data_IF_845214273317
#
_entry.id   IF_845214273317
#
_cell.length_a   1.000
_cell.length_b   1.000
_cell.length_c   1.000
_cell.angle_alpha   90.00
_cell.angle_beta   90.00
_cell.angle_gamma   90.00
#
_symmetry.space_group_name_H-M   'P 1'
#
loop_
_entity.id
_entity.type
_entity.pdbx_description
1 polymer ?
#
# COMPACT_ATOMS: atom_id res chain seq x y z
N UNK A 1 -16.69 5.72 -11.42
CA UNK A 1 -16.20 5.49 -13.16
C UNK A 1 -15.18 5.37 -12.67
N UNK A 2 -14.24 4.95 -12.14
CA UNK A 2 -12.57 4.21 -11.77
C UNK A 2 -12.94 2.52 -12.80
N UNK A 3 -13.61 1.72 -12.20
CA UNK A 3 -13.95 0.87 -12.96
C UNK A 3 -14.10 1.05 -14.24
N UNK A 4 -14.42 1.97 -14.79
CA UNK A 4 -14.61 1.96 -16.42
C UNK A 4 -13.50 2.78 -17.03
N UNK A 5 -12.74 3.48 -16.36
CA UNK A 5 -11.69 4.67 -16.57
C UNK A 5 -10.56 4.36 -15.35
N UNK A 6 -9.69 3.00 -15.38
CA UNK A 6 -8.71 3.28 -14.26
C UNK A 6 -7.49 3.68 -14.53
N UNK A 7 -6.73 4.21 -13.94
CA UNK A 7 -5.46 4.57 -14.02
C UNK A 7 -4.18 3.51 -14.37
N UNK A 8 -3.68 4.07 -15.22
CA UNK A 8 -3.25 3.05 -16.44
C UNK A 8 -1.49 3.05 -15.20
N UNK A 9 -2.01 1.62 -14.31
CA UNK A 9 -0.56 1.44 -13.09
C UNK A 9 -0.33 0.22 -13.36
N UNK A 10 1.36 -0.56 -13.55
CA UNK A 10 1.81 -1.55 -12.69
C UNK A 10 1.55 -2.34 -11.64
N UNK A 11 0.84 -1.28 -10.62
CA UNK A 11 0.81 -1.93 -9.42
C UNK A 11 0.22 -3.02 -9.18
N UNK A 12 0.69 -4.03 -8.16
CA UNK A 12 -0.37 -5.20 -8.13
C UNK A 12 -0.75 -5.43 -6.54
N UNK A 13 -0.07 -4.54 -5.57
CA UNK A 13 -0.19 -4.89 -4.48
C UNK A 13 -0.57 -3.40 -3.59
N UNK A 14 -1.51 -3.41 -2.61
CA UNK A 14 -1.59 -2.16 -1.69
C UNK A 14 -1.66 -2.90 -0.43
N UNK A 15 -1.07 -1.95 0.48
CA UNK A 15 -1.31 -2.40 2.05
C UNK A 15 -1.75 -0.59 2.58
N UNK A 16 -2.71 -0.91 3.68
CA UNK A 16 -2.83 0.62 4.61
C UNK A 16 -1.33 0.94 4.97
N UNK A 17 -1.65 2.63 5.15
CA UNK A 17 -0.39 3.41 5.44
C UNK A 17 -0.80 3.18 7.01
N UNK A 18 -1.77 3.50 7.71
CA UNK A 18 -2.43 3.71 9.07
C UNK A 18 -2.77 5.05 9.02
N UNK A 19 -2.55 5.80 8.61
CA UNK A 19 -2.92 7.26 8.53
C UNK A 19 -4.09 7.61 7.65
N UNK A 20 -5.28 6.53 7.17
CA UNK A 20 -6.11 6.89 6.09
C UNK A 20 -5.99 6.86 4.56
N UNK A 21 -4.26 6.07 3.98
CA UNK A 21 -4.06 6.37 3.05
C UNK A 21 -3.62 5.17 2.38
N UNK A 22 -3.14 4.85 1.44
CA UNK A 22 -2.18 3.24 0.55
C UNK A 22 -1.34 3.19 0.36
N UNK A 23 -0.45 2.67 0.24
CA UNK A 23 0.73 2.07 -0.29
C UNK A 23 0.23 1.63 -1.33
N UNK A 24 0.99 1.95 -2.65
CA UNK A 24 0.86 0.77 -4.02
C UNK A 24 2.28 0.26 -3.95
N UNK A 25 2.70 -1.16 -4.74
CA UNK A 25 3.88 -1.72 -5.15
C UNK A 25 3.46 -2.77 -6.00
N UNK A 26 4.83 -2.63 -7.22
CA UNK A 26 4.66 -3.32 -8.30
C UNK A 26 5.08 -5.16 -8.04
N UNK A 27 5.98 -4.73 -7.08
CA UNK A 27 6.56 -6.14 -6.60
C UNK A 27 6.34 -6.91 -4.88
N UNK A 28 6.34 -7.81 -4.72
CA UNK A 28 6.20 -8.39 -3.55
C UNK A 28 7.26 -8.11 -2.44
N UNK A 29 8.31 -7.91 -2.49
CA UNK A 29 9.55 -7.07 -2.28
C UNK A 29 8.89 -5.71 -1.82
N UNK A 30 8.60 -5.18 -2.44
CA UNK A 30 7.77 -4.01 -2.01
C UNK A 30 6.75 -3.66 -1.15
N UNK A 31 5.96 -4.82 -1.53
CA UNK A 31 4.99 -4.77 -0.71
C UNK A 31 5.31 -5.18 0.71
N UNK A 32 5.93 -6.12 0.89
CA UNK A 32 6.72 -6.93 2.47
C UNK A 32 7.57 -5.41 3.32
N UNK A 33 8.03 -4.63 2.35
CA UNK A 33 8.36 -3.78 3.02
C UNK A 33 7.21 -2.63 3.37
N UNK A 34 6.51 -2.25 2.60
CA UNK A 34 5.50 -1.47 3.09
C UNK A 34 4.03 -1.88 4.08
N UNK A 35 4.06 -3.60 4.27
CA UNK A 35 3.14 -4.05 5.45
C UNK A 35 4.72 -3.50 6.74
N UNK A 36 5.62 -4.14 6.36
CA UNK A 36 6.57 -3.60 8.01
C UNK A 36 6.26 -2.43 8.59
N UNK A 37 6.11 -1.19 7.67
CA UNK A 37 6.19 -0.04 8.05
C UNK A 37 4.47 0.21 8.54
N UNK A 38 3.60 -0.73 7.92
CA UNK A 38 2.15 -0.30 8.23
C UNK A 38 2.30 -1.00 9.79
N UNK A 39 2.75 -2.51 10.00
CA UNK A 39 3.26 -3.02 11.44
C UNK A 39 3.23 -1.96 12.26
N UNK A 40 4.59 -0.98 11.94
CA UNK A 40 5.15 -0.28 12.92
C UNK A 40 3.98 0.94 13.27
N UNK A 41 3.05 1.28 12.23
CA UNK A 41 2.29 2.21 13.31
C UNK A 41 0.97 1.62 13.54
N UNK A 42 0.89 0.33 13.61
CA UNK A 42 -0.22 -0.51 14.80
C UNK A 42 0.09 -1.01 16.49
N UNK A 43 1.25 -0.59 16.14
CA UNK A 43 2.24 -0.95 17.22
C UNK A 43 2.27 0.24 18.55
N UNK A 44 2.36 1.80 17.66
CA UNK A 44 1.91 2.80 17.92
C UNK A 44 3.47 3.27 18.21
N UNK A 45 3.87 2.73 17.76
CA UNK A 45 5.42 3.35 17.30
C UNK A 45 5.54 4.06 15.73
N UNK A 46 5.37 5.54 15.77
CA UNK A 46 5.00 5.87 14.68
C UNK A 46 6.35 5.96 13.87
#
# INVERSE_FOLDING_TARGET
EAAFNPLATRDLYFVATGSGGHYFARTLAEHNRNIAKYRKTLEGNP
#
